data_IF_039893719498
#
_entry.id   IF_039893719498
#
_cell.length_a   1.000
_cell.length_b   1.000
_cell.length_c   1.000
_cell.angle_alpha   90.00
_cell.angle_beta   90.00
_cell.angle_gamma   90.00
#
_symmetry.space_group_name_H-M   'P 1'
#
loop_
_entity.id
_entity.type
_entity.pdbx_description
1 polymer ?
#
# COMPACT_ATOMS: atom_id res chain seq x y z
N UNK A 1 5.83 21.39 5.55
CA UNK A 1 6.19 19.87 5.23
C UNK A 1 5.18 18.73 4.75
N UNK A 2 5.22 18.53 3.79
CA UNK A 2 3.92 17.64 3.07
C UNK A 2 3.89 16.39 3.89
N UNK A 3 2.53 16.47 4.75
CA UNK A 3 2.78 15.12 6.06
C UNK A 3 1.67 13.84 5.19
N UNK A 4 1.02 13.97 3.95
CA UNK A 4 -0.25 13.32 3.47
C UNK A 4 -0.03 13.81 1.82
N UNK A 5 -0.41 12.61 1.17
CA UNK A 5 -0.71 12.85 -0.21
C UNK A 5 -2.76 13.08 0.03
N UNK A 6 -2.92 14.23 -0.98
CA UNK A 6 -4.25 14.60 -1.32
C UNK A 6 -4.46 13.26 -1.65
N UNK A 7 -6.79 13.83 -2.14
CA UNK A 7 -7.21 12.77 -2.55
C UNK A 7 -7.23 12.72 -4.34
N UNK A 8 -6.65 13.75 -5.19
CA UNK A 8 -6.59 13.90 -6.06
C UNK A 8 -5.18 13.63 -6.51
N UNK A 9 -3.85 13.40 -5.85
CA UNK A 9 -2.61 13.25 -6.12
C UNK A 9 -2.87 11.51 -5.91
N UNK A 10 -3.86 10.54 -5.09
CA UNK A 10 -3.66 9.26 -5.26
C UNK A 10 -4.67 8.90 -6.51
N UNK A 11 -5.48 9.86 -7.21
CA UNK A 11 -6.21 9.14 -8.20
C UNK A 11 -5.19 9.40 -9.52
N UNK A 12 -4.90 10.69 -9.68
CA UNK A 12 -3.43 10.99 -10.39
C UNK A 12 -2.69 9.83 -10.37
N UNK A 13 -2.28 9.22 -9.64
CA UNK A 13 -1.14 8.28 -9.24
C UNK A 13 -1.66 7.09 -9.71
N UNK A 14 -3.36 6.14 -9.70
CA UNK A 14 -4.04 5.62 -10.19
C UNK A 14 -3.89 5.61 -11.88
N UNK A 15 -4.82 6.90 -12.03
CA UNK A 15 -4.50 7.05 -13.20
C UNK A 15 -3.64 6.68 -14.40
N UNK A 16 -2.19 7.08 -13.92
CA UNK A 16 -0.94 7.04 -14.59
C UNK A 16 -0.52 5.55 -14.54
N UNK A 17 -0.50 4.79 -13.76
CA UNK A 17 -0.26 3.42 -13.52
C UNK A 17 -1.32 2.10 -13.63
N UNK A 18 -2.49 2.70 -13.45
CA UNK A 18 -3.12 1.24 -13.99
C UNK A 18 -4.95 2.41 -14.14
N UNK A 19 -5.80 1.42 -14.55
CA UNK A 19 -6.98 1.84 -15.06
C UNK A 19 -7.79 2.73 -13.32
N UNK A 20 -8.62 3.75 -13.32
CA UNK A 20 -9.64 3.99 -13.17
C UNK A 20 -10.15 2.72 -11.98
N UNK A 21 -10.84 1.93 -12.15
CA UNK A 21 -10.81 0.79 -11.35
C UNK A 21 -9.72 -0.19 -10.43
N UNK A 22 -8.60 0.27 -10.65
CA UNK A 22 -8.08 0.17 -9.66
C UNK A 22 -8.04 0.27 -8.20
N UNK A 23 -7.69 -0.22 -7.32
CA UNK A 23 -7.56 0.61 -6.04
C UNK A 23 -6.40 1.09 -5.48
N UNK A 24 -6.61 2.69 -5.14
CA UNK A 24 -5.48 3.15 -4.41
C UNK A 24 -5.36 3.31 -3.13
N UNK A 25 -4.58 2.92 -2.36
CA UNK A 25 -4.24 3.33 -0.90
C UNK A 25 -3.11 3.77 -0.08
N UNK A 26 -2.78 4.02 0.72
CA UNK A 26 -1.45 5.20 1.27
C UNK A 26 -0.76 3.58 2.29
N UNK A 27 0.71 3.64 2.41
CA UNK A 27 0.93 2.69 3.61
C UNK A 27 2.43 3.12 3.74
N UNK A 28 2.97 2.38 4.83
CA UNK A 28 4.32 3.01 5.52
C UNK A 28 5.04 1.49 5.87
N UNK A 29 6.28 1.79 5.17
CA UNK A 29 6.79 0.58 5.39
C UNK A 29 6.93 -0.15 7.13
N UNK A 30 7.10 -1.00 7.75
CA UNK A 30 6.98 -1.23 9.24
C UNK A 30 8.35 -1.15 9.42
N UNK A 31 8.50 -0.17 10.77
CA UNK A 31 10.00 0.48 11.43
C UNK A 31 10.29 -0.84 11.80
N UNK A 32 11.43 -1.23 11.85
CA UNK A 32 11.55 -2.43 12.98
C UNK A 32 12.70 -1.39 14.17
N UNK A 33 13.44 0.02 13.52
CA UNK A 33 14.01 0.75 14.70
C UNK A 33 13.62 1.97 14.43
N UNK A 34 13.23 2.92 15.83
CA UNK A 34 13.23 3.96 16.00
C UNK A 34 13.93 5.17 15.11
N UNK A 35 14.96 4.78 14.84
CA UNK A 35 16.03 6.11 13.94
C UNK A 35 15.75 5.79 12.09
N UNK A 36 15.18 4.83 11.60
CA UNK A 36 15.10 4.54 10.58
C UNK A 36 13.88 5.79 9.98
N UNK A 37 14.65 6.46 9.03
CA UNK A 37 13.31 7.74 8.88
C UNK A 37 12.14 6.91 7.96
N UNK A 38 11.26 7.09 8.45
CA UNK A 38 9.61 6.42 7.34
C UNK A 38 9.97 6.86 5.84
N UNK A 39 9.50 5.43 5.44
CA UNK A 39 9.49 4.92 3.90
C UNK A 39 7.90 4.68 3.88
N UNK A 40 7.63 5.84 2.84
CA UNK A 40 6.15 5.38 2.47
C UNK A 40 5.47 4.31 0.99
N UNK A 41 4.82 4.21 1.17
CA UNK A 41 4.49 3.01 -0.27
C UNK A 41 2.64 3.75 -0.77
N UNK A 42 2.62 4.13 -1.80
CA UNK A 42 1.16 4.41 -2.57
C UNK A 42 0.94 2.67 -3.13
N UNK A 43 -0.08 2.17 -2.71
CA UNK A 43 -0.08 0.93 -3.37
C UNK A 43 -1.28 1.25 -4.71
N UNK A 44 -1.11 0.94 -5.96
CA UNK A 44 -2.52 0.54 -6.72
C UNK A 44 -2.63 -1.03 -7.32
N UNK A 45 -3.65 -1.22 -6.93
CA UNK A 45 -4.27 -3.12 -6.94
C UNK A 45 -4.97 -2.48 -7.84
N UNK A 46 -5.10 -3.98 -8.90
CA UNK A 46 -5.77 -4.16 -10.38
C UNK A 46 -6.38 -5.35 -9.48
N UNK A 47 -6.68 -6.30 -10.79
CA UNK A 47 -7.14 -7.35 -11.06
C UNK A 47 -5.89 -8.61 -11.46
N UNK A 48 -4.69 -8.14 -11.41
CA UNK A 48 -3.58 -8.97 -11.85
C UNK A 48 -2.54 -8.39 -10.86
N UNK A 49 -2.03 -7.44 -10.76
CA UNK A 49 -1.21 -6.99 -10.15
C UNK A 49 -0.91 -5.80 -8.63
N UNK A 50 -0.04 -5.79 -7.85
CA UNK A 50 -0.24 -4.76 -7.25
C UNK A 50 1.61 -3.79 -7.31
N UNK A 51 0.70 -2.34 -7.95
CA UNK A 51 1.80 -1.48 -8.45
C UNK A 51 2.35 -0.95 -6.90
N UNK A 52 3.95 -0.95 -6.42
CA UNK A 52 4.07 -0.27 -5.25
C UNK A 52 4.69 1.33 -5.81
N UNK A 53 4.42 2.46 -5.21
CA UNK A 53 5.16 3.80 -5.63
C UNK A 53 6.01 3.39 -4.08
N UNK A 54 7.11 3.54 -4.02
CA UNK A 54 7.96 3.89 -2.90
C UNK A 54 8.48 5.60 -3.03
N UNK A 55 8.27 6.26 -1.71
CA UNK A 55 8.62 7.50 -1.40
C UNK A 55 9.62 7.45 -0.02
N UNK A 56 9.78 8.46 -0.18
CA UNK A 56 11.18 8.92 0.71
C UNK A 56 10.24 9.90 1.97
N UNK A 57 10.66 10.05 3.07
CA UNK A 57 10.16 10.92 4.47
C UNK A 57 9.59 12.28 3.81
N UNK A 58 9.79 12.69 2.48
CA UNK A 58 9.23 14.10 1.93
C UNK A 58 8.26 13.98 0.87
N UNK A 59 7.63 12.65 0.57
CA UNK A 59 7.02 12.04 0.14
C UNK A 59 7.07 12.61 -1.62
N UNK A 60 8.72 12.67 -1.88
CA UNK A 60 9.47 12.28 -3.20
C UNK A 60 9.48 10.43 -3.61
N UNK A 61 8.91 10.37 -4.69
CA UNK A 61 9.16 9.11 -5.87
C UNK A 61 10.56 9.04 -5.31
N UNK A 62 10.87 7.51 -5.06
CA UNK A 62 11.91 7.02 -5.00
C UNK A 62 11.88 5.22 -5.89
N UNK A 63 11.39 5.05 -6.63
CA UNK A 63 11.09 3.47 -7.21
C UNK A 63 9.69 3.31 -7.25
N UNK A 64 9.33 2.52 -7.83
CA UNK A 64 8.26 1.81 -8.68
C UNK A 64 8.32 0.24 -8.93
N UNK A 65 8.07 -0.79 -8.07
CA UNK A 65 7.76 -2.27 -8.04
C UNK A 65 6.67 -2.77 -8.30
N UNK A 66 5.99 -3.45 -9.23
CA UNK A 66 5.07 -4.26 -9.47
C UNK A 66 5.56 -5.42 -8.85
N UNK A 67 4.26 -6.50 -8.48
CA UNK A 67 4.25 -7.94 -8.07
C UNK A 67 3.15 -7.85 -8.54
N UNK A 68 3.25 -9.35 -9.38
CA UNK A 68 1.91 -9.74 -9.75
C UNK A 68 1.24 -10.98 -9.22
N UNK A 69 -0.30 -10.93 -9.11
CA UNK A 69 -1.10 -11.56 -8.01
C UNK A 69 -0.36 -12.81 -8.02
N UNK A 70 -0.01 -13.48 -9.26
CA UNK A 70 0.09 -15.23 -9.20
C UNK A 70 1.93 -15.43 -8.38
N UNK A 71 2.51 -14.63 -7.84
CA UNK A 71 3.63 -15.08 -7.33
C UNK A 71 3.48 -14.36 -5.99
N UNK A 72 2.42 -14.24 -5.58
CA UNK A 72 1.97 -13.96 -4.04
C UNK A 72 1.90 -15.55 -3.66
N UNK A 73 2.69 -15.86 -3.12
CA UNK A 73 2.46 -17.39 -2.23
C UNK A 73 2.25 -16.97 -0.90
N UNK A 74 1.83 -15.65 -0.03
CA UNK A 74 0.91 -15.98 0.68
C UNK A 74 1.39 -14.30 1.38
N UNK A 75 -0.44 -13.73 1.52
CA UNK A 75 -1.00 -12.50 1.97
C UNK A 75 -1.51 -12.20 3.32
N UNK A 76 -1.21 -11.75 3.94
CA UNK A 76 -1.72 -11.35 5.66
C UNK A 76 -2.27 -10.09 5.87
N UNK A 77 -3.23 -9.58 6.19
CA UNK A 77 -3.86 -8.77 6.60
C UNK A 77 -4.27 -8.29 7.88
N UNK A 78 -3.51 -8.50 9.21
CA UNK A 78 -3.69 -8.60 10.45
C UNK A 78 -3.94 -6.64 10.85
N UNK A 79 -5.14 -6.87 11.88
CA UNK A 79 -5.45 -5.66 12.87
C UNK A 79 -4.25 -5.58 14.13
N UNK A 80 -3.40 -4.86 13.89
CA UNK A 80 -2.39 -4.43 15.14
C UNK A 80 -2.86 -3.21 15.94
N UNK A 81 -3.56 -2.78 16.95
CA UNK A 81 -3.86 -1.72 17.41
C UNK A 81 -5.40 -1.10 16.58
N UNK A 82 -4.71 0.04 16.33
CA UNK A 82 -5.34 1.22 15.16
C UNK A 82 -4.85 0.90 13.94
N UNK A 83 -4.19 0.34 13.68
CA UNK A 83 -3.67 0.20 12.19
C UNK A 83 -4.06 -1.02 11.77
N UNK A 84 -3.71 -1.48 10.37
CA UNK A 84 -3.76 -2.74 10.07
C UNK A 84 -2.16 -2.86 9.21
N UNK A 85 -1.72 -4.97 9.48
CA UNK A 85 -0.75 -4.75 9.12
C UNK A 85 -0.97 -5.29 7.64
N UNK A 86 -0.14 -5.44 6.60
CA UNK A 86 -0.09 -5.79 5.30
C UNK A 86 0.80 -6.62 5.23
N UNK A 87 1.27 -8.47 5.35
CA UNK A 87 2.33 -8.86 5.08
C UNK A 87 2.13 -9.65 3.42
N UNK A 88 2.88 -9.63 2.68
CA UNK A 88 3.46 -9.76 1.13
C UNK A 88 4.65 -10.91 1.05
N UNK A 89 4.24 -12.03 0.59
CA UNK A 89 5.42 -13.00 0.67
C UNK A 89 5.21 -13.68 -1.07
N UNK A 90 6.70 -13.02 -1.41
CA UNK A 90 6.64 -13.27 -3.14
C UNK A 90 7.61 -14.93 -2.60
N UNK A 91 8.35 -15.52 -3.66
CA UNK A 91 9.28 -16.09 -3.95
C UNK A 91 10.75 -15.87 -3.34
N UNK A 92 11.04 -14.99 -3.95
CA UNK A 92 11.81 -13.70 -3.57
C UNK A 92 12.44 -12.83 -2.32
N UNK A 93 10.92 -12.08 -2.15
CA UNK A 93 10.58 -11.13 -1.06
C UNK A 93 9.06 -11.18 -0.23
N UNK A 94 9.78 -10.69 0.82
CA UNK A 94 8.45 -10.14 2.21
C UNK A 94 8.55 -8.86 1.80
N UNK A 95 7.56 -8.12 1.90
CA UNK A 95 6.94 -6.75 1.83
C UNK A 95 6.25 -7.04 3.26
N UNK A 96 6.73 -6.12 4.32
CA UNK A 96 5.87 -5.57 5.30
C UNK A 96 5.21 -4.40 5.74
N UNK A 97 3.94 -4.17 5.26
CA UNK A 97 3.31 -2.61 5.52
C UNK A 97 2.65 -2.51 6.64
N UNK A 98 2.45 -1.13 7.36
CA UNK A 98 1.25 -0.69 7.80
C UNK A 98 0.53 0.21 7.14
N UNK A 99 -0.91 0.04 6.94
CA UNK A 99 -1.37 0.71 6.49
C UNK A 99 -2.09 1.84 7.81
N UNK A 100 -1.65 2.80 8.17
CA UNK A 100 -2.33 3.71 9.03
C UNK A 100 -3.63 4.16 9.53
N UNK A 101 -4.14 4.57 10.44
CA UNK A 101 -5.00 4.55 11.17
C UNK A 101 -6.03 5.38 10.14
N UNK A 102 -7.36 5.10 9.80
CA UNK A 102 -7.95 6.46 9.07
C UNK A 102 -8.72 7.45 9.81
N UNK A 103 -7.63 8.21 9.90
CA UNK A 103 -7.63 9.85 10.40
C UNK A 103 -6.73 10.46 9.54
N UNK A 104 -7.87 11.88 9.03
CA UNK A 104 -7.39 12.24 7.98
C UNK A 104 -8.10 11.85 6.69
N UNK A 105 -9.47 12.69 6.03
CA UNK A 105 -9.64 12.49 4.72
C UNK A 105 -9.26 11.20 3.39
N UNK A 106 -8.87 10.51 3.96
CA UNK A 106 -8.57 8.81 3.32
C UNK A 106 -9.21 7.89 3.74
N UNK A 107 -10.15 7.96 4.21
CA UNK A 107 -10.85 6.62 5.34
C UNK A 107 -11.59 5.91 3.86
N UNK A 108 -12.27 6.35 3.26
CA UNK A 108 -12.93 5.61 1.81
C UNK A 108 -11.44 4.80 1.56
N UNK A 109 -10.53 5.01 0.82
CA UNK A 109 -9.42 4.72 0.11
C UNK A 109 -8.49 3.85 0.75
N UNK A 110 -8.35 4.26 2.33
CA UNK A 110 -7.78 2.92 2.66
C UNK A 110 -8.73 1.20 2.75
N UNK A 111 -9.69 1.88 3.43
CA UNK A 111 -11.26 0.75 3.69
C UNK A 111 -10.75 -0.31 2.41
N UNK A 112 -11.14 0.76 1.19
CA UNK A 112 -11.07 0.11 0.04
C UNK A 112 -9.98 -0.96 -0.47
N UNK A 113 -8.45 -0.16 0.33
CA UNK A 113 -7.42 -0.91 0.25
C UNK A 113 -7.46 -2.00 0.77
N UNK A 114 -7.91 -2.26 2.43
CA UNK A 114 -7.55 -3.27 3.34
C UNK A 114 -8.75 -4.06 2.92
N UNK A 115 -9.91 -3.60 2.36
CA UNK A 115 -10.88 -4.63 1.56
C UNK A 115 -10.18 -5.39 0.18
N UNK A 116 -9.61 -4.50 -0.55
CA UNK A 116 -8.74 -5.42 -1.43
C UNK A 116 -7.84 -6.52 -1.15
N UNK A 117 -7.09 -6.00 0.02
CA UNK A 117 -6.44 -6.89 -0.14
C UNK A 117 -7.02 -8.28 0.75
N UNK A 118 -7.90 -7.75 1.47
CA UNK A 118 -8.23 -9.28 2.10
C UNK A 118 -9.08 -10.29 1.08
N UNK A 119 -9.90 -9.27 0.08
CA UNK A 119 -10.48 -10.19 -0.84
C UNK A 119 -9.29 -11.23 -2.02
N UNK A 120 -7.68 -10.53 -1.83
CA UNK A 120 -6.54 -10.71 -2.55
C UNK A 120 -6.22 -12.14 -1.93
N UNK A 121 -6.39 -11.93 -0.47
CA UNK A 121 -5.96 -13.00 0.73
C UNK A 121 -6.38 -14.48 0.38
N UNK A 122 -7.89 -13.70 0.06
CA UNK A 122 -8.86 -15.31 0.45
C UNK A 122 -8.78 -16.27 -0.78
N UNK A 123 -8.25 -15.32 -1.58
CA UNK A 123 -8.55 -16.24 -3.08
C UNK A 123 -6.74 -16.59 -3.47
N UNK A 124 -6.02 -16.82 -2.73
CA UNK A 124 -4.53 -17.21 -2.83
C UNK A 124 -4.60 -18.53 -2.49
#
# INVERSE_FOLDING_TARGET
MKLTFSKEEMENYRDTHADSLATVGYTQKVKLLRTQLPTYFLLIIDNQQITMIEQDWKLKEKGISVIHLSDINTLTVDRIFFQHRVKIKTTDKVYNLDVPPLNFGFKEYQNNLINRLKEISNNL
#
